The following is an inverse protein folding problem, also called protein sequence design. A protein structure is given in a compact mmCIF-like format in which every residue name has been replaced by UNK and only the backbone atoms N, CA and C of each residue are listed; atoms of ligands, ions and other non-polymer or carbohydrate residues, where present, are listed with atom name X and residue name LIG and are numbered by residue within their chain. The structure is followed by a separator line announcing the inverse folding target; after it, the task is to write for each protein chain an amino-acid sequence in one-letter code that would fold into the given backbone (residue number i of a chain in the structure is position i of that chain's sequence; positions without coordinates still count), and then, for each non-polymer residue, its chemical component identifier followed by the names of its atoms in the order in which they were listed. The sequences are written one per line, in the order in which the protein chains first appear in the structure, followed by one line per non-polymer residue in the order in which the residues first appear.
data_IF_975871933019
#
_entry.id   IF_975871933019
#
_cell.length_a   1.000
_cell.length_b   1.000
_cell.length_c   1.000
_cell.angle_alpha   90.00
_cell.angle_beta   90.00
_cell.angle_gamma   90.00
#
_symmetry.space_group_name_H-M   'P 1'
#
loop_
_entity.id
_entity.type
_entity.pdbx_description
1 polymer ?
#
# COMPACT_ATOMS: atom_id res chain seq x y z
N UNK A 1 11.13 -1.93 15.14
CA UNK A 1 10.04 -1.92 15.68
C UNK A 1 9.26 -3.41 16.36
N UNK A 2 9.74 -4.39 15.65
CA UNK A 2 9.57 -5.67 15.99
C UNK A 2 8.04 -6.12 15.39
N UNK A 3 7.42 -5.43 14.53
CA UNK A 3 6.15 -5.87 13.60
C UNK A 3 7.05 -6.45 12.50
N UNK A 4 6.20 -7.70 11.91
CA UNK A 4 6.77 -8.69 10.91
C UNK A 4 5.68 -8.82 10.01
N UNK A 5 5.72 -9.57 8.95
CA UNK A 5 4.74 -9.90 7.67
C UNK A 5 4.03 -8.82 7.60
N UNK A 6 4.47 -7.57 7.34
CA UNK A 6 3.56 -6.61 6.69
C UNK A 6 3.60 -6.20 5.64
N UNK A 7 2.77 -6.02 4.71
CA UNK A 7 2.94 -5.93 3.53
C UNK A 7 2.26 -4.78 2.82
N UNK A 8 2.40 -4.46 1.67
CA UNK A 8 2.17 -3.48 0.38
C UNK A 8 0.88 -3.84 -0.23
N UNK A 9 -0.21 -2.99 -0.38
CA UNK A 9 -0.92 -3.42 -1.68
C UNK A 9 -1.05 -2.06 -2.09
N UNK A 10 -0.32 -1.96 -3.30
CA UNK A 10 -0.44 -1.32 -4.29
C UNK A 10 -1.56 -0.31 -4.36
N UNK A 11 -1.71 0.65 -5.03
CA UNK A 11 -1.18 1.48 -4.71
C UNK A 11 -0.20 1.98 -3.19
N UNK A 12 -1.10 2.13 -2.10
CA UNK A 12 -1.17 3.45 -1.07
C UNK A 12 -1.49 2.30 0.20
N UNK A 13 -1.71 1.38 0.51
CA UNK A 13 -2.37 0.23 1.58
C UNK A 13 -0.99 -0.40 2.61
N UNK A 14 -1.04 -0.50 3.46
CA UNK A 14 -0.48 -1.12 4.35
C UNK A 14 -1.47 -2.58 4.83
N UNK A 15 -0.85 -3.81 4.59
CA UNK A 15 -1.59 -5.24 5.03
C UNK A 15 -0.71 -5.93 6.12
N UNK A 16 -1.64 -6.72 6.59
CA UNK A 16 -1.40 -7.64 7.45
C UNK A 16 -2.15 -9.09 7.54
N UNK A 17 -1.57 -10.03 6.76
CA UNK A 17 -2.60 -11.51 6.81
C UNK A 17 -3.50 -11.15 6.07
N UNK A 18 -3.85 -10.41 5.18
CA UNK A 18 -4.62 -9.72 4.07
C UNK A 18 -5.79 -8.83 4.94
N UNK A 19 -5.53 -8.21 5.92
CA UNK A 19 -6.41 -7.27 6.94
C UNK A 19 -5.61 -5.77 6.51
N UNK A 20 -6.84 -4.48 6.37
CA UNK A 20 -5.49 -3.56 6.37
C UNK A 20 -5.50 -2.85 7.35
N UNK A 21 -3.96 -2.35 7.30
CA UNK A 21 -3.75 -1.76 8.97
C UNK A 21 -3.32 -0.14 8.77
N UNK A 22 -3.15 -0.21 7.64
CA UNK A 22 -3.43 1.54 7.56
C UNK A 22 -3.09 1.96 5.95
N UNK A 23 -3.40 3.24 5.67
CA UNK A 23 -3.60 3.88 4.32
C UNK A 23 -2.55 4.70 4.28
N UNK A 24 -1.61 5.48 2.80
CA UNK A 24 -1.29 6.23 2.69
C UNK A 24 -1.84 7.24 1.77
N UNK A 25 -2.00 8.37 1.69
CA UNK A 25 -2.69 9.66 0.68
C UNK A 25 -1.64 10.59 0.61
N UNK A 26 -1.28 10.87 -0.62
CA UNK A 26 -0.81 12.57 -1.21
C UNK A 26 -1.26 13.18 -1.85
N UNK A 27 -1.10 14.51 -2.03
CA UNK A 27 -2.10 15.47 -2.49
C UNK A 27 -1.15 16.38 -3.22
N UNK A 28 -1.04 16.62 -3.84
CA UNK A 28 -0.10 17.48 -4.95
C UNK A 28 -1.18 18.95 -5.03
N UNK A 29 -0.34 19.83 -4.48
CA UNK A 29 -0.94 21.08 -4.85
C UNK A 29 0.60 22.44 -5.61
N UNK A 30 0.25 23.11 -6.13
CA UNK A 30 1.12 24.31 -6.82
C UNK A 30 0.73 24.33 -8.40
N UNK A 31 1.75 25.10 -8.91
CA UNK A 31 1.76 25.61 -10.40
C UNK A 31 2.56 24.52 -10.85
N UNK A 32 2.19 24.21 -12.47
CA UNK A 32 2.42 23.05 -13.30
C UNK A 32 3.51 23.72 -13.76
N UNK A 33 4.09 24.97 -13.56
CA UNK A 33 5.66 25.61 -14.07
C UNK A 33 6.18 26.37 -12.52
N UNK A 34 5.74 26.17 -11.32
CA UNK A 34 5.91 26.71 -10.72
C UNK A 34 6.60 25.70 -9.11
N UNK A 35 6.59 26.52 -8.11
CA UNK A 35 6.66 25.57 -6.64
C UNK A 35 5.66 24.47 -6.49
N UNK A 36 5.86 23.63 -6.69
CA UNK A 36 4.69 22.36 -6.48
C UNK A 36 5.11 21.59 -5.01
N UNK A 37 4.39 21.45 -4.26
CA UNK A 37 4.05 20.60 -3.09
C UNK A 37 3.45 19.56 -2.72
N UNK A 38 3.84 18.38 -2.07
CA UNK A 38 3.22 17.17 -1.37
C UNK A 38 2.84 17.42 -0.14
N UNK A 39 1.30 17.31 0.09
CA UNK A 39 0.94 16.81 1.53
C UNK A 39 1.02 14.97 1.54
N UNK A 40 1.64 14.51 2.76
CA UNK A 40 1.54 13.14 2.60
C UNK A 40 1.11 12.41 4.28
N UNK A 41 -0.48 12.13 3.84
CA UNK A 41 -1.62 11.59 4.97
C UNK A 41 -0.78 10.49 5.06
N UNK A 42 -0.38 10.26 6.38
CA UNK A 42 -0.32 8.67 6.80
C UNK A 42 -1.22 8.31 7.95
N UNK A 43 -1.99 7.67 7.38
CA UNK A 43 -3.27 6.70 8.24
C UNK A 43 -2.62 5.42 8.64
N UNK A 44 -2.15 5.35 10.36
CA UNK A 44 -2.18 3.50 10.83
C UNK A 44 -3.26 3.15 11.78
N UNK A 45 -3.49 2.31 11.69
CA UNK A 45 -4.32 1.80 12.82
C UNK A 45 -3.68 1.02 14.06
N UNK A 46 -3.37 2.16 14.84
CA UNK A 46 -3.01 1.59 16.33
C UNK A 46 -3.45 1.00 17.42
N UNK A 47 -4.54 1.05 17.95
CA UNK A 47 -5.09 0.30 18.52
C UNK A 47 -7.11 1.12 18.51
N UNK A 48 -7.76 0.22 17.96
CA UNK A 48 -8.87 0.46 17.24
C UNK A 48 -9.67 -0.27 18.13
N UNK A 49 -10.82 0.31 18.79
CA UNK A 49 -11.82 0.13 20.11
C UNK A 49 -12.47 -0.72 19.34
N UNK A 50 -13.26 -2.34 20.10
CA UNK A 50 -13.98 -3.14 19.12
C UNK A 50 -15.37 -2.61 19.09
N UNK A 51 -15.61 -1.43 19.79
CA UNK A 51 -17.52 -0.82 19.26
C UNK A 51 -16.73 0.00 17.67
N UNK A 52 -15.82 0.69 17.94
CA UNK A 52 -15.58 1.66 16.38
C UNK A 52 -15.25 0.26 15.36
N UNK A 53 -14.55 -0.55 15.86
CA UNK A 53 -14.25 -1.85 14.65
C UNK A 53 -15.86 -2.51 14.16
N UNK A 54 -16.33 -2.48 14.79
CA UNK A 54 -17.90 -2.70 14.31
C UNK A 54 -18.66 -2.44 13.08
N UNK A 55 -18.30 -0.85 13.01
CA UNK A 55 -18.80 -0.32 11.92
C UNK A 55 -17.51 0.16 10.84
N UNK A 56 -16.58 -0.73 10.87
CA UNK A 56 -15.63 -0.55 9.29
C UNK A 56 -16.17 -2.02 8.40
N UNK A 57 -16.36 -1.73 7.16
CA UNK A 57 -16.99 -2.22 6.25
C UNK A 57 -15.90 -3.48 5.35
N UNK A 58 -14.76 -3.19 5.76
CA UNK A 58 -13.71 -3.81 5.01
C UNK A 58 -13.35 -4.18 6.14
N UNK A 59 -12.21 -5.63 6.05
CA UNK A 59 -11.22 -5.99 6.49
C UNK A 59 -10.36 -5.85 7.07
N UNK A 60 -9.66 -5.52 8.49
CA UNK A 60 -9.20 -4.61 9.33
C UNK A 60 -7.95 -5.41 10.08
N UNK A 61 -6.78 -4.83 10.72
CA UNK A 61 -6.27 -4.97 11.90
C UNK A 61 -5.39 -3.71 12.41
N UNK A 62 -4.69 -3.47 13.71
CA UNK A 62 -4.23 -2.60 14.24
C UNK A 62 -2.90 -3.00 14.64
N UNK A 63 -1.78 -2.55 15.07
CA UNK A 63 -0.81 -2.45 15.76
C UNK A 63 -0.63 -3.58 16.95
N UNK A 64 -1.78 -3.20 17.77
CA UNK A 64 -2.14 -3.71 18.88
C UNK A 64 -2.76 -5.22 18.96
N UNK A 65 -3.30 -6.20 17.92
CA UNK A 65 -3.54 -7.11 17.17
C UNK A 65 -2.22 -7.63 16.44
N UNK A 66 -1.67 -7.20 15.78
CA UNK A 66 -0.73 -7.85 15.08
C UNK A 66 0.37 -8.51 16.42
N UNK A 67 0.78 -7.53 17.27
CA UNK A 67 1.63 -7.75 18.16
C UNK A 67 0.88 -7.65 19.62
N UNK A 68 -0.49 -8.31 20.07
CA UNK A 68 -0.32 -8.82 21.31
C UNK A 68 0.22 -8.50 22.34
N UNK A 69 0.09 -7.74 23.71
CA UNK A 69 0.62 -7.90 25.04
C UNK A 69 1.70 -6.75 24.93
N UNK A 70 2.37 -6.31 23.58
CA UNK A 70 3.33 -5.36 23.71
C UNK A 70 2.98 -3.44 24.11
N UNK A 71 3.19 -3.24 24.91
CA UNK A 71 2.92 -1.32 24.91
C UNK A 71 3.12 -0.92 23.74
N UNK A 72 2.11 -0.17 23.73
CA UNK A 72 2.39 0.90 22.11
C UNK A 72 2.90 2.31 22.65
N UNK A 73 3.83 2.81 22.00
CA UNK A 73 3.38 4.17 22.18
C UNK A 73 3.50 5.13 20.71
N UNK A 74 2.26 5.52 20.81
CA UNK A 74 1.97 6.40 19.48
C UNK A 74 3.45 7.50 19.22
N UNK A 75 3.52 7.93 20.54
CA UNK A 75 4.94 9.28 19.90
C UNK A 75 6.01 8.52 19.44
N UNK A 76 6.40 7.65 19.84
CA UNK A 76 7.56 6.73 19.04
C UNK A 76 7.23 6.27 17.83
N UNK A 77 5.84 5.58 17.47
CA UNK A 77 6.13 5.36 16.67
C UNK A 77 5.93 6.30 14.92
N UNK A 78 5.52 7.38 15.73
CA UNK A 78 4.92 8.33 15.01
C UNK A 78 6.81 9.02 14.80
N UNK A 79 7.62 8.98 15.96
CA UNK A 79 8.74 9.77 15.73
C UNK A 79 9.80 8.73 14.74
N UNK A 80 9.81 7.36 14.86
CA UNK A 80 10.74 6.70 13.88
C UNK A 80 9.91 6.20 12.55
N UNK A 81 8.27 6.80 12.28
CA UNK A 81 8.38 6.94 10.46
C UNK A 81 8.38 7.97 10.38
N UNK A 82 8.55 9.03 10.96
CA UNK A 82 8.89 10.56 10.60
C UNK A 82 10.88 10.46 9.75
N UNK A 83 11.62 9.89 10.51
CA UNK A 83 12.63 9.63 10.98
C UNK A 83 13.08 9.01 9.23
N UNK A 84 12.15 7.75 9.41
CA UNK A 84 12.54 6.65 7.93
C UNK A 84 11.65 7.86 6.72
N UNK A 85 10.65 8.28 7.00
CA UNK A 85 10.13 9.02 5.96
C UNK A 85 10.84 10.32 5.41
N UNK A 86 11.66 10.86 6.51
CA UNK A 86 12.83 11.87 5.64
C UNK A 86 13.76 11.12 4.99
N UNK A 87 14.55 10.34 4.98
CA UNK A 87 15.44 8.98 4.53
C UNK A 87 15.19 8.94 3.35
N UNK A 88 13.96 8.18 3.38
CA UNK A 88 12.82 7.71 1.82
C UNK A 88 13.22 8.41 0.98
N UNK A 89 12.23 10.22 1.60
CA UNK A 89 12.13 11.11 0.63
C UNK A 89 13.47 11.53 0.04
N UNK A 90 14.88 11.83 0.72
CA UNK A 90 15.68 12.23 0.36
C UNK A 90 16.53 11.43 -0.41
N UNK A 91 16.50 9.67 -0.47
CA UNK A 91 16.36 9.08 -1.57
C UNK A 91 15.80 9.12 -2.78
N UNK A 92 14.63 9.07 -2.48
CA UNK A 92 13.41 9.41 -4.19
C UNK A 92 13.80 10.42 -4.16
N UNK A 93 14.55 11.72 -3.60
CA UNK A 93 14.81 12.78 -4.61
C UNK A 93 15.53 13.06 -5.57
N UNK A 94 16.91 11.75 -5.00
CA UNK A 94 18.32 11.42 -5.74
C UNK A 94 17.82 10.19 -6.75
N UNK A 95 17.09 9.17 -6.64
CA UNK A 95 17.16 7.79 -7.18
C UNK A 95 15.78 7.75 -8.01
N UNK A 96 14.85 8.68 -7.88
CA UNK A 96 13.27 7.99 -7.96
C UNK A 96 12.79 6.73 -7.38
N UNK A 97 11.61 6.38 -7.94
CA UNK A 97 10.78 4.94 -7.15
C UNK A 97 12.07 3.71 -7.31
N UNK A 98 13.04 3.81 -8.81
CA UNK A 98 13.80 2.79 -9.12
C UNK A 98 14.92 2.09 -8.37
N UNK A 99 14.74 3.01 -6.77
CA UNK A 99 15.82 2.44 -5.92
C UNK A 99 15.13 1.06 -5.20
N UNK A 100 13.43 1.68 -4.87
CA UNK A 100 12.68 0.80 -4.15
C UNK A 100 12.34 -0.14 -4.64
N UNK A 101 12.16 -0.57 -6.05
CA UNK A 101 11.86 -2.02 -6.71
C UNK A 101 11.56 -2.84 -6.21
N UNK A 102 12.99 -2.81 -5.55
CA UNK A 102 13.44 -4.57 -5.39
C UNK A 102 12.93 -4.74 -3.41
N UNK A 103 12.98 -3.58 -2.45
CA UNK A 103 12.54 -3.68 -1.63
C UNK A 103 10.50 -3.81 -1.45
N UNK A 104 10.28 -2.85 -2.60
CA UNK A 104 8.85 -2.77 -2.65
C UNK A 104 8.49 -4.42 -3.12
N UNK A 105 8.82 -5.28 -3.89
CA UNK A 105 8.83 -6.72 -4.11
C UNK A 105 8.70 -7.93 -3.42
N UNK A 106 9.72 -7.20 -2.11
CA UNK A 106 9.90 -7.75 -0.93
C UNK A 106 8.50 -8.28 0.01
N UNK A 107 7.72 -7.12 -0.63
CA UNK A 107 6.51 -6.34 1.08
C UNK A 107 4.94 -6.74 0.11
N UNK A 108 5.56 -6.86 -1.56
CA UNK A 108 4.06 -6.48 -2.59
C UNK A 108 2.95 -7.70 -2.09
N UNK A 109 2.11 -7.77 -1.51
CA UNK A 109 1.14 -8.69 -1.42
C UNK A 109 0.18 -9.22 -2.57
N UNK A 110 0.14 -8.26 -3.64
CA UNK A 110 -0.97 -8.64 -4.57
C UNK A 110 0.30 -9.55 -5.89
N UNK A 111 1.26 -9.28 -5.32
CA UNK A 111 2.41 -10.00 -6.72
C UNK A 111 1.27 -11.96 -7.19
N UNK A 112 1.47 -11.93 -8.06
CA UNK A 112 1.20 -13.52 -8.55
C UNK A 112 -0.37 -13.72 -8.91
N UNK A 113 -1.09 -12.20 -7.91
CA UNK A 113 -2.40 -12.72 -7.81
C UNK A 113 -3.23 -12.01 -9.09
N UNK A 114 -4.41 -12.58 -9.29
CA UNK A 114 -5.47 -12.35 -10.25
C UNK A 114 -5.99 -10.90 -9.67
N UNK A 115 -6.41 -9.68 -9.99
CA UNK A 115 -6.92 -8.61 -9.63
C UNK A 115 -7.63 -8.12 -10.42
N UNK A 116 -8.82 -6.84 -10.20
CA UNK A 116 -9.89 -6.62 -10.53
C UNK A 116 -8.99 -5.33 -9.91
N UNK A 117 -8.58 -4.44 -11.04
CA UNK A 117 -8.39 -2.58 -11.07
C UNK A 117 -9.98 -1.81 -11.30
N UNK A 118 -10.24 -1.00 -10.43
CA UNK A 118 -10.77 0.19 -10.87
C UNK A 118 -10.42 1.23 -11.12
N UNK A 119 -10.16 2.08 -11.93
CA UNK A 119 -9.47 3.40 -12.48
C UNK A 119 -10.26 4.47 -13.34
N UNK A 120 -9.79 5.35 -13.57
CA UNK A 120 -10.61 6.47 -14.88
C UNK A 120 -10.97 5.81 -16.18
N UNK A 121 -10.08 4.98 -16.69
CA UNK A 121 -10.02 4.20 -17.70
C UNK A 121 -10.87 3.06 -17.49
N UNK A 122 -11.43 2.86 -16.84
CA UNK A 122 -12.47 1.62 -16.41
C UNK A 122 -11.79 0.25 -15.63
N UNK A 123 -12.87 -0.46 -15.72
CA UNK A 123 -12.03 -1.95 -15.33
C UNK A 123 -11.19 -2.55 -15.78
N UNK A 124 -10.07 -3.54 -15.72
CA UNK A 124 -9.47 -4.29 -16.18
C UNK A 124 -9.08 -4.98 -15.37
N UNK A 125 -8.38 -6.31 -15.52
CA UNK A 125 -8.07 -7.66 -14.94
C UNK A 125 -7.34 -8.35 -15.40
N UNK A 126 -6.29 -8.45 -14.73
CA UNK A 126 -5.14 -9.41 -14.78
C UNK A 126 -4.28 -10.18 -13.51
N UNK A 127 -3.37 -10.88 -13.99
CA UNK A 127 -2.52 -11.13 -13.10
C UNK A 127 -1.12 -9.87 -12.73
N UNK A 128 -1.52 -9.48 -11.24
CA UNK A 128 -0.39 -8.59 -10.83
C UNK A 128 1.17 -9.01 -10.58
N UNK A 129 1.88 -7.95 -11.61
CA UNK A 129 3.52 -8.83 -11.70
C UNK A 129 4.30 -7.69 -11.04
N UNK A 130 3.91 -7.35 -10.10
CA UNK A 130 4.74 -5.99 -9.35
C UNK A 130 4.79 -4.69 -9.94
N UNK A 131 5.81 -4.12 -9.89
CA UNK A 131 5.88 -2.68 -10.22
C UNK A 131 6.77 -2.07 -11.16
N UNK A 132 6.79 -1.50 -12.07
CA UNK A 132 8.07 -0.54 -13.06
C UNK A 132 8.69 -0.01 -11.97
N UNK A 133 9.95 0.35 -12.68
CA UNK A 133 11.16 1.56 -12.48
C UNK A 133 10.22 2.78 -11.50
N UNK A 134 8.80 3.70 -12.37
CA UNK A 134 8.53 4.21 -11.72
C UNK A 134 7.11 3.90 -10.74
N UNK A 135 6.99 2.92 -10.39
CA UNK A 135 5.87 2.78 -9.02
C UNK A 135 4.74 2.35 -10.23
N UNK A 136 4.45 1.94 -11.52
CA UNK A 136 3.14 1.56 -11.73
C UNK A 136 3.41 0.11 -11.74
N UNK A 137 1.87 -0.51 -11.27
CA UNK A 137 1.73 -1.93 -11.32
C UNK A 137 1.70 -2.57 -12.82
N UNK A 138 2.82 -3.34 -12.88
CA UNK A 138 2.09 -4.35 -13.73
C UNK A 138 1.30 -5.19 -14.16
N UNK A 139 0.50 -5.30 -14.87
CA UNK A 139 -0.61 -6.48 -14.70
C UNK A 139 -0.71 -7.31 -16.18
N UNK A 140 -0.52 -8.34 -16.00
CA UNK A 140 -0.49 -9.39 -17.12
C UNK A 140 -2.19 -9.82 -17.34
N UNK A 141 -2.05 -9.44 -18.66
CA UNK A 141 -3.76 -9.10 -19.34
C UNK A 141 -3.44 -10.83 -20.27
N UNK A 142 -4.51 -10.94 -20.98
CA UNK A 142 -4.66 -12.09 -22.28
C UNK A 142 -4.10 -11.19 -23.32
N UNK A 143 -3.71 -9.81 -23.50
CA UNK A 143 -3.67 -9.03 -24.82
C UNK A 143 -2.30 -9.03 -24.40
N UNK A 144 -1.59 -9.17 -23.53
CA UNK A 144 -0.67 -8.65 -22.63
C UNK A 144 -0.38 -8.03 -21.61
N UNK A 145 0.86 -7.27 -21.54
CA UNK A 145 1.40 -6.44 -20.24
C UNK A 145 0.36 -5.02 -19.98
N UNK A 146 0.47 -4.56 -19.76
CA UNK A 146 -0.13 -3.16 -19.31
C UNK A 146 0.12 -2.37 -18.03
N UNK A 147 0.85 -1.05 -18.06
CA UNK A 147 1.23 -0.71 -17.11
C UNK A 147 -0.50 0.57 -16.34
N UNK A 148 -0.45 -0.15 -15.31
CA UNK A 148 -1.67 1.08 -14.39
C UNK A 148 -0.90 1.98 -13.12
N UNK A 149 -0.90 3.24 -13.67
CA UNK A 149 -0.44 4.28 -12.77
C UNK A 149 -1.53 5.12 -11.70
N UNK A 150 -2.67 4.48 -11.61
CA UNK A 150 -3.57 5.00 -10.80
C UNK A 150 -4.92 3.93 -11.38
N UNK A 151 -5.03 3.86 -9.58
CA UNK A 151 -6.59 3.02 -9.52
C UNK A 151 -6.82 2.18 -8.54
N UNK A 152 -7.60 1.76 -8.08
CA UNK A 152 -7.97 0.75 -6.78
C UNK A 152 -7.89 -0.71 -7.13
N UNK A 153 -7.41 -1.63 -6.61
CA UNK A 153 -7.16 -2.81 -6.57
C UNK A 153 -7.77 -3.41 -5.57
N UNK A 154 -8.93 -4.92 -6.40
CA UNK A 154 -9.44 -5.73 -5.66
C UNK A 154 -8.75 -7.29 -5.76
N UNK A 155 -8.19 -8.08 -5.26
CA UNK A 155 -8.02 -9.20 -5.07
C UNK A 155 -9.22 -10.28 -5.74
N UNK A 156 -9.38 -10.76 -6.69
CA UNK A 156 -10.35 -11.80 -6.79
C UNK A 156 -10.14 -12.95 -5.76
N UNK A 157 -11.34 -13.40 -5.46
CA UNK A 157 -11.51 -15.00 -5.03
C UNK A 157 -11.03 -16.06 -5.90
N UNK A 158 -10.20 -16.68 -6.60
CA UNK A 158 -10.23 -17.62 -7.56
C UNK A 158 -11.35 -18.32 -7.08
N UNK A 159 -12.38 -18.61 -7.74
CA UNK A 159 -13.14 -19.15 -7.78
C UNK A 159 -12.63 -20.94 -7.89
N UNK A 160 -13.33 -21.34 -6.93
CA UNK A 160 -12.36 -22.75 -6.54
C UNK A 160 -13.19 -23.75 -8.01
N UNK A 161 -12.46 -24.29 -8.58
CA UNK A 161 -12.95 -25.72 -8.95
C UNK A 161 -13.19 -26.76 -7.83
N UNK A 162 -13.90 -26.90 -7.43
CA UNK A 162 -14.94 -27.78 -6.14
C UNK A 162 -14.42 -29.29 -7.29
N UNK A 163 -13.73 -29.67 -6.19
CA UNK A 163 -13.49 -31.45 -7.08
C UNK A 163 -14.30 -32.24 -7.43
#
# INVERSE_FOLDING_TARGET
MGYNGIGLKWPNDLYHEGLKLGGILVELGGEALGPCHAIIGVGLNVHIDAAAGTTIDQPWTDLASVRAGLPIDRNRIAACLLEHLLDVLECFAQSSFAAFVDEYARHDVLCGKCVRIIGGRGERFGEAAGVDRQGALLLRTADGELLVDSGEVSVRPQSGTAP
#
